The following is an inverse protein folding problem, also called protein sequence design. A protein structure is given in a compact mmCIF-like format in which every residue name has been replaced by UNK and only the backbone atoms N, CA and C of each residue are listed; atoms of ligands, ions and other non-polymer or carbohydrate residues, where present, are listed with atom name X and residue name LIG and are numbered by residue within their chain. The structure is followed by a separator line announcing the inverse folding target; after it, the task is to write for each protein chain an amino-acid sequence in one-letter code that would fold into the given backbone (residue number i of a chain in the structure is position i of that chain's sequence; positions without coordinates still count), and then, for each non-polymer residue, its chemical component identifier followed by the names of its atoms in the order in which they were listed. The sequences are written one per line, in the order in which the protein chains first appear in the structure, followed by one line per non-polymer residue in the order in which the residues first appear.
data_IF_856921918352
#
_entry.id   IF_856921918352
#
_cell.length_a   1.000
_cell.length_b   1.000
_cell.length_c   1.000
_cell.angle_alpha   90.00
_cell.angle_beta   90.00
_cell.angle_gamma   90.00
#
_symmetry.space_group_name_H-M   'P 1'
#
loop_
_entity.id
_entity.type
_entity.pdbx_description
1 polymer ?
#
# COMPACT_ATOMS: atom_id res chain seq x y z
N UNK A 1 45.88 49.96 -25.88
CA UNK A 1 44.40 48.84 -26.14
C UNK A 1 43.91 48.92 -24.97
N UNK A 2 42.98 49.64 -24.85
CA UNK A 2 41.89 49.28 -23.44
C UNK A 2 40.94 48.28 -24.06
N UNK A 3 41.17 46.63 -23.23
CA UNK A 3 40.44 45.54 -22.96
C UNK A 3 38.91 46.00 -22.08
N UNK A 4 37.53 45.99 -22.59
CA UNK A 4 36.76 46.05 -21.82
C UNK A 4 36.27 44.55 -21.94
N UNK A 5 36.36 44.25 -20.24
CA UNK A 5 35.30 43.02 -19.97
C UNK A 5 33.97 43.13 -19.82
N UNK A 6 33.14 42.40 -20.54
CA UNK A 6 32.09 42.71 -20.80
C UNK A 6 31.58 41.62 -19.68
N UNK A 7 31.39 42.24 -18.75
CA UNK A 7 30.33 40.73 -17.39
C UNK A 7 28.33 40.62 -18.39
N UNK A 8 28.10 39.91 -19.02
CA UNK A 8 27.53 38.88 -18.80
C UNK A 8 26.36 38.88 -17.06
N UNK A 9 25.85 39.80 -16.93
CA UNK A 9 24.32 38.95 -15.97
C UNK A 9 23.35 38.90 -16.10
N UNK A 10 23.23 37.77 -15.71
CA UNK A 10 22.23 36.32 -16.14
C UNK A 10 20.83 36.89 -14.50
N UNK A 11 20.12 37.82 -15.00
CA UNK A 11 19.18 37.83 -14.15
C UNK A 11 17.85 36.65 -14.22
N UNK A 12 18.14 35.95 -13.27
CA UNK A 12 17.06 34.68 -13.12
C UNK A 12 15.87 35.57 -12.05
N UNK A 13 15.51 35.61 -13.39
CA UNK A 13 13.39 35.93 -13.26
C UNK A 13 13.39 34.67 -12.35
N UNK A 14 13.05 35.29 -11.56
CA UNK A 14 12.40 33.79 -10.60
C UNK A 14 11.02 33.52 -10.77
N UNK A 15 10.67 33.28 -11.77
CA UNK A 15 9.15 32.50 -11.82
C UNK A 15 9.13 31.19 -10.42
N UNK A 16 8.48 31.47 -9.69
CA UNK A 16 8.44 30.83 -8.74
C UNK A 16 7.66 29.76 -9.06
N UNK A 17 7.57 28.83 -9.79
CA UNK A 17 7.56 27.37 -10.35
C UNK A 17 6.37 26.82 -9.30
N UNK A 18 5.20 27.36 -8.66
CA UNK A 18 4.92 26.56 -7.98
C UNK A 18 5.17 24.68 -7.77
N UNK A 19 5.79 24.12 -6.93
CA UNK A 19 5.78 22.86 -7.14
C UNK A 19 4.91 21.93 -7.13
N UNK A 20 4.43 20.92 -7.91
CA UNK A 20 3.17 20.15 -7.96
C UNK A 20 3.15 19.55 -6.85
N UNK A 21 1.96 19.64 -6.48
CA UNK A 21 1.42 19.29 -5.07
C UNK A 21 1.61 18.33 -4.59
N UNK A 22 2.22 17.95 -3.16
CA UNK A 22 2.85 16.45 -3.09
C UNK A 22 1.42 15.50 -2.90
N UNK A 23 2.16 13.97 -3.18
CA UNK A 23 0.75 13.44 -3.86
C UNK A 23 -0.14 13.63 -1.99
N UNK A 24 0.46 13.72 -1.10
CA UNK A 24 -0.50 13.79 0.49
C UNK A 24 -1.55 14.97 0.10
N UNK A 25 -0.77 16.13 -0.12
CA UNK A 25 -1.61 17.22 -0.16
C UNK A 25 -2.86 17.56 -1.60
N UNK A 26 -2.35 16.64 -2.32
CA UNK A 26 -3.27 16.08 -3.21
C UNK A 26 -4.50 15.49 -2.87
N UNK A 27 -4.09 14.21 -2.08
CA UNK A 27 -5.56 13.62 -1.07
C UNK A 27 -5.93 14.06 0.20
N UNK A 28 -5.36 15.15 0.55
CA UNK A 28 -5.85 15.66 1.35
C UNK A 28 -7.06 16.94 1.07
N UNK A 29 -6.65 17.24 -0.51
CA UNK A 29 -7.59 18.96 -0.55
C UNK A 29 -9.08 17.67 -1.39
N UNK A 30 -8.55 16.58 -1.76
CA UNK A 30 -9.69 16.28 -2.26
C UNK A 30 -10.77 15.30 -1.31
N UNK A 31 -10.07 15.01 -0.28
CA UNK A 31 -10.89 14.63 0.65
C UNK A 31 -11.57 16.03 1.78
N UNK A 32 -11.27 17.45 1.45
CA UNK A 32 -12.52 18.05 1.48
C UNK A 32 -13.36 18.34 1.00
N UNK A 33 -13.36 18.13 -0.76
CA UNK A 33 -14.15 18.33 -1.26
C UNK A 33 -15.07 17.60 -1.97
N UNK A 34 -14.64 16.03 -1.13
CA UNK A 34 -15.35 15.05 -1.58
C UNK A 34 -16.37 15.04 -0.90
N UNK A 35 -17.93 14.85 -1.60
CA UNK A 35 -19.52 14.97 -1.29
C UNK A 35 -19.99 13.70 -0.90
N UNK A 36 -19.72 12.61 -1.21
CA UNK A 36 -20.17 10.81 -0.96
C UNK A 36 -19.55 10.63 0.14
N UNK A 37 -20.00 10.10 1.26
CA UNK A 37 -19.30 9.08 2.48
C UNK A 37 -18.60 8.48 1.82
N UNK A 38 -18.41 7.55 0.42
CA UNK A 38 -17.79 6.26 -0.05
C UNK A 38 -16.80 7.02 -0.30
N UNK A 39 -16.99 7.99 -0.86
CA UNK A 39 -15.75 9.08 -1.84
C UNK A 39 -14.65 9.10 -0.66
N UNK A 40 -15.32 10.03 0.49
CA UNK A 40 -14.62 10.40 1.35
C UNK A 40 -13.62 9.23 1.97
N UNK A 41 -14.10 8.09 2.46
CA UNK A 41 -13.96 6.70 2.98
C UNK A 41 -12.89 6.44 1.87
N UNK A 42 -12.88 6.12 0.50
CA UNK A 42 -11.61 5.39 -0.45
C UNK A 42 -10.62 6.36 -0.29
N UNK A 43 -10.94 7.65 -0.14
CA UNK A 43 -9.89 8.50 0.25
C UNK A 43 -8.80 8.94 1.59
N UNK A 44 -9.67 9.03 2.38
CA UNK A 44 -9.39 8.98 3.96
C UNK A 44 -8.47 7.50 3.87
N UNK A 45 -8.80 6.61 3.49
CA UNK A 45 -7.88 5.20 3.19
C UNK A 45 -6.64 4.97 2.72
N UNK A 46 -7.08 5.63 1.51
CA UNK A 46 -5.75 5.87 0.87
C UNK A 46 -4.82 7.23 1.54
N UNK A 47 -5.09 7.97 1.92
CA UNK A 47 -4.39 9.25 2.86
C UNK A 47 -3.75 8.63 4.45
N UNK A 48 -4.82 7.59 4.51
CA UNK A 48 -3.67 6.78 5.99
C UNK A 48 -2.76 6.06 5.60
N UNK A 49 -3.37 5.11 4.53
CA UNK A 49 -1.84 4.11 3.96
C UNK A 49 -0.46 5.21 3.18
N UNK A 50 -1.01 6.26 2.90
CA UNK A 50 0.51 7.23 2.64
C UNK A 50 0.58 7.94 3.83
N UNK A 51 0.51 8.42 5.12
CA UNK A 51 0.62 8.62 6.01
C UNK A 51 1.66 7.62 7.01
N UNK A 52 1.17 6.18 7.04
CA UNK A 52 1.93 4.76 7.17
C UNK A 52 3.20 4.80 6.31
N UNK A 53 3.32 4.87 4.88
CA UNK A 53 4.67 4.70 4.24
C UNK A 53 5.25 5.82 4.41
N UNK A 54 4.94 7.01 4.50
CA UNK A 54 5.80 7.79 5.63
C UNK A 54 6.26 7.89 6.84
N UNK A 55 6.00 6.94 7.57
CA UNK A 55 5.94 6.77 9.14
C UNK A 55 5.41 7.64 10.14
N UNK A 56 4.37 8.51 9.44
CA UNK A 56 3.31 9.32 10.42
C UNK A 56 2.28 8.38 10.90
N UNK A 57 2.59 7.52 11.39
CA UNK A 57 1.76 6.84 12.49
C UNK A 57 0.71 7.15 12.62
N UNK A 58 0.66 8.08 13.97
CA UNK A 58 -0.18 8.62 14.28
C UNK A 58 -1.09 9.08 13.90
N UNK A 59 -1.28 10.01 12.62
CA UNK A 59 -1.80 10.21 11.99
C UNK A 59 -2.56 9.17 10.74
N UNK A 60 -1.61 8.46 10.57
CA UNK A 60 -2.36 7.10 10.03
C UNK A 60 -3.68 6.46 10.58
N UNK A 61 -3.25 6.16 12.12
CA UNK A 61 -4.05 5.74 12.88
C UNK A 61 -5.47 6.34 13.17
N UNK A 62 -5.05 7.95 13.34
CA UNK A 62 -6.16 8.65 13.76
C UNK A 62 -7.22 8.69 12.24
N UNK A 63 -6.76 8.68 11.94
CA UNK A 63 -7.23 8.59 10.24
C UNK A 63 -8.22 7.72 9.81
N UNK A 64 -7.67 6.30 10.18
CA UNK A 64 -8.27 5.10 9.91
C UNK A 64 -9.10 5.13 10.70
N UNK A 65 -9.42 5.06 11.66
CA UNK A 65 -10.47 4.91 13.04
C UNK A 65 -11.18 5.75 13.20
N UNK A 66 -10.81 7.19 12.61
CA UNK A 66 -12.16 8.03 11.88
C UNK A 66 -13.19 7.71 11.20
N UNK A 67 -12.34 6.56 9.75
CA UNK A 67 -12.75 6.15 9.03
C UNK A 67 -13.97 4.96 9.41
N UNK A 68 -13.14 4.07 10.52
CA UNK A 68 -13.66 2.77 10.59
C UNK A 68 -15.41 3.49 11.31
N UNK A 69 -14.89 4.40 12.28
CA UNK A 69 -15.95 5.11 13.13
C UNK A 69 -17.34 5.13 11.69
N UNK A 70 -16.51 5.80 11.16
CA UNK A 70 -17.76 6.42 9.88
C UNK A 70 -18.59 5.42 8.98
N UNK A 71 -17.75 4.13 9.01
CA UNK A 71 -18.49 3.34 8.11
C UNK A 71 -19.27 2.70 8.94
N UNK A 72 -18.46 1.95 10.44
CA UNK A 72 -19.87 1.51 11.07
C UNK A 72 -21.06 1.92 11.34
N UNK A 73 -21.21 3.06 11.33
CA UNK A 73 -22.31 3.97 11.54
C UNK A 73 -22.91 3.56 10.51
N UNK A 74 -22.48 4.14 8.86
CA UNK A 74 -23.40 3.81 7.86
C UNK A 74 -23.57 2.51 7.10
N UNK A 75 -23.03 1.66 7.22
CA UNK A 75 -23.31 0.55 6.80
C UNK A 75 -22.10 -0.24 7.66
N UNK A 76 -22.49 -1.05 8.48
CA UNK A 76 -21.45 -1.80 9.23
C UNK A 76 -21.10 -3.61 8.19
N UNK A 77 -21.63 -3.66 7.18
CA UNK A 77 -21.65 -4.73 6.55
C UNK A 77 -21.06 -4.85 5.01
N UNK A 78 -20.16 -3.51 5.26
CA UNK A 78 -19.45 -2.73 3.98
C UNK A 78 -17.94 -3.33 3.34
N UNK A 79 -17.78 -3.53 2.47
CA UNK A 79 -16.28 -3.87 1.95
C UNK A 79 -15.01 -2.62 2.46
N UNK A 80 -16.19 -1.49 2.85
CA UNK A 80 -14.67 0.13 3.63
C UNK A 80 -14.70 -0.72 5.01
N UNK A 81 -15.70 -1.19 5.82
CA UNK A 81 -15.23 -2.04 7.19
C UNK A 81 -13.52 -2.93 7.10
N UNK A 82 -13.82 -3.89 6.23
CA UNK A 82 -12.81 -5.01 6.28
C UNK A 82 -11.54 -3.80 5.61
N UNK A 83 -11.42 -3.35 3.94
CA UNK A 83 -10.22 -2.13 4.48
C UNK A 83 -9.86 -1.34 5.25
N UNK A 84 -10.82 -1.07 5.87
CA UNK A 84 -9.94 -0.31 7.29
C UNK A 84 -9.71 -0.60 8.08
N UNK A 85 -9.96 -2.03 9.19
CA UNK A 85 -9.45 -2.60 9.48
C UNK A 85 -8.17 -3.14 9.18
N UNK A 86 -8.07 -3.91 8.05
CA UNK A 86 -6.96 -4.03 6.85
C UNK A 86 -6.01 -2.82 6.80
N UNK A 87 -6.16 -1.64 7.01
CA UNK A 87 -5.25 -0.75 6.76
C UNK A 87 -4.61 -0.56 8.46
N UNK A 88 -5.36 -0.63 9.29
CA UNK A 88 -5.43 -0.37 10.70
C UNK A 88 -4.14 -1.48 11.19
N UNK A 89 -4.45 -2.89 10.57
CA UNK A 89 -3.90 -4.12 11.11
C UNK A 89 -2.31 -4.03 10.60
N UNK A 90 -1.92 -3.50 9.37
CA UNK A 90 -0.96 -2.82 9.13
C UNK A 90 0.13 -1.62 9.39
N UNK A 91 -0.35 -0.85 9.47
CA UNK A 91 -0.32 0.38 10.76
C UNK A 91 0.39 0.01 12.11
N UNK A 92 -0.45 -1.23 12.94
CA UNK A 92 0.06 -1.58 13.80
C UNK A 92 1.03 -2.65 13.24
N UNK A 93 1.00 -3.02 12.68
CA UNK A 93 2.44 -4.20 12.61
C UNK A 93 3.31 -3.53 11.93
N UNK A 94 3.33 -2.29 11.19
CA UNK A 94 5.03 -1.45 11.28
C UNK A 94 5.43 -0.81 12.24
N UNK A 95 4.56 -0.56 13.44
CA UNK A 95 4.83 0.02 14.99
C UNK A 95 5.27 -1.09 15.78
N UNK A 96 4.95 -2.40 15.46
CA UNK A 96 5.18 -3.88 16.60
C UNK A 96 4.41 -3.69 17.36
N UNK A 97 3.36 -3.06 17.02
CA UNK A 97 2.04 -3.27 18.43
C UNK A 97 1.53 -4.49 17.53
N UNK A 98 1.70 -5.84 18.05
CA UNK A 98 1.71 -7.06 17.56
C UNK A 98 0.06 -7.36 17.95
N UNK A 99 -0.52 -7.01 19.51
CA UNK A 99 -1.66 -7.57 19.68
C UNK A 99 -3.03 -6.43 19.06
N UNK A 100 -2.65 -5.00 19.04
CA UNK A 100 -3.58 -4.47 17.96
C UNK A 100 -3.91 -5.09 16.45
N UNK A 101 -2.43 -5.23 15.79
CA UNK A 101 -2.29 -5.69 14.42
C UNK A 101 -3.31 -7.23 14.58
N UNK A 102 -3.07 -7.68 15.18
CA UNK A 102 -3.96 -9.45 15.63
C UNK A 102 -5.20 -8.77 15.20
N UNK A 103 -5.60 -7.88 16.24
CA UNK A 103 -7.12 -7.62 16.79
C UNK A 103 -7.81 -7.19 15.43
N UNK A 104 -7.28 -6.14 14.86
CA UNK A 104 -7.82 -5.56 13.71
C UNK A 104 -7.49 -5.98 12.42
N UNK A 105 -6.44 -7.95 12.06
CA UNK A 105 -6.48 -8.29 11.19
C UNK A 105 -7.66 -9.68 11.54
N UNK A 106 -8.17 -9.77 12.68
CA UNK A 106 -9.04 -10.47 12.84
C UNK A 106 -10.49 -9.84 12.62
N UNK A 107 -10.55 -8.99 12.93
CA UNK A 107 -11.55 -8.07 12.80
C UNK A 107 -12.42 -7.65 10.93
N UNK A 108 -10.89 -7.64 10.13
CA UNK A 108 -11.19 -7.28 8.93
C UNK A 108 -11.65 -9.04 8.39
N UNK A 109 -11.19 -10.15 9.18
CA UNK A 109 -11.31 -11.21 8.60
C UNK A 109 -12.88 -12.02 8.98
N UNK A 110 -13.25 -11.23 10.39
CA UNK A 110 -14.35 -11.74 10.21
C UNK A 110 -15.79 -11.07 9.42
N UNK A 111 -15.59 -9.97 9.46
CA UNK A 111 -16.00 -8.78 8.76
C UNK A 111 -16.22 -8.63 7.02
N UNK A 112 -15.39 -9.64 6.55
CA UNK A 112 -15.50 -10.38 5.27
C UNK A 112 -15.93 -11.45 5.16
N UNK A 113 -15.75 -12.67 5.98
CA UNK A 113 -16.35 -13.59 6.19
C UNK A 113 -18.19 -13.74 5.95
N UNK A 114 -18.30 -12.43 6.84
CA UNK A 114 -20.26 -12.24 7.46
C UNK A 114 -20.44 -12.09 6.15
N UNK A 115 -19.51 -11.01 5.12
CA UNK A 115 -20.33 -10.73 4.16
C UNK A 115 -19.96 -11.41 2.63
N UNK A 116 -19.39 -12.54 2.48
CA UNK A 116 -18.81 -13.71 1.84
C UNK A 116 -18.08 -12.45 0.83
N UNK A 117 -17.60 -11.52 0.48
CA UNK A 117 -17.50 -10.94 -0.60
C UNK A 117 -15.52 -11.49 -0.51
N UNK A 118 -15.01 -11.73 -2.02
CA UNK A 118 -13.81 -12.19 -2.54
C UNK A 118 -12.64 -11.17 -2.22
N UNK A 119 -13.22 -10.15 -2.80
CA UNK A 119 -12.33 -8.85 -2.34
C UNK A 119 -12.07 -8.50 -0.96
N UNK A 120 -12.75 -8.58 0.14
CA UNK A 120 -13.10 -8.70 1.05
C UNK A 120 -12.08 -9.32 2.27
N UNK A 121 -12.27 -10.84 2.01
CA UNK A 121 -11.64 -11.93 1.87
C UNK A 121 -9.96 -11.84 1.69
N UNK A 122 -9.56 -11.29 0.26
CA UNK A 122 -8.69 -10.93 0.15
C UNK A 122 -7.93 -10.06 0.79
N UNK A 123 -8.34 -9.05 0.99
CA UNK A 123 -7.68 -7.84 2.08
C UNK A 123 -7.46 -8.89 3.45
N UNK A 124 -8.29 -8.66 3.61
CA UNK A 124 -8.22 -9.75 5.26
C UNK A 124 -7.11 -10.75 5.26
N UNK A 125 -6.83 -11.83 4.47
CA UNK A 125 -5.90 -12.54 4.40
C UNK A 125 -4.44 -12.00 4.11
N UNK A 126 -4.63 -10.84 3.18
CA UNK A 126 -3.45 -10.26 3.19
C UNK A 126 -2.65 -9.45 4.57
N UNK A 127 -3.64 -8.93 5.43
CA UNK A 127 -3.82 -8.43 6.64
C UNK A 127 -2.53 -8.99 7.57
N UNK A 128 -3.36 -10.41 7.42
CA UNK A 128 -3.02 -11.62 8.22
C UNK A 128 -1.49 -12.00 7.53
N UNK A 129 -1.21 -12.04 6.30
CA UNK A 129 0.27 -12.19 5.57
C UNK A 129 1.18 -11.01 6.14
N UNK A 130 0.89 -9.93 6.06
CA UNK A 130 1.80 -8.88 6.79
C UNK A 130 2.14 -9.20 8.15
N UNK A 131 1.09 -9.63 9.02
CA UNK A 131 1.46 -9.78 10.18
C UNK A 131 2.45 -11.07 10.46
N UNK A 132 2.49 -11.99 9.71
CA UNK A 132 3.26 -13.35 9.91
C UNK A 132 4.65 -12.75 9.53
N UNK A 133 4.81 -12.16 8.18
CA UNK A 133 5.92 -11.61 7.67
C UNK A 133 6.58 -10.75 8.48
N UNK A 134 6.22 -10.02 9.22
CA UNK A 134 7.04 -9.34 10.55
C UNK A 134 7.05 -9.68 11.25
N UNK A 135 6.28 -10.92 11.98
CA UNK A 135 6.36 -12.48 12.67
C UNK A 135 7.74 -13.55 12.28
N UNK A 136 8.32 -13.20 11.14
CA UNK A 136 9.20 -14.43 10.58
C UNK A 136 8.46 -15.57 9.77
N UNK A 137 6.93 -15.63 10.15
CA UNK A 137 6.59 -17.07 9.70
C UNK A 137 6.04 -16.77 8.64
N UNK A 138 6.95 -17.44 7.47
CA UNK A 138 7.69 -17.56 6.06
C UNK A 138 6.12 -18.70 5.88
N UNK A 139 6.53 -19.92 6.52
CA UNK A 139 5.42 -20.40 5.71
C UNK A 139 3.90 -20.15 6.40
N UNK A 140 3.25 -19.55 7.03
CA UNK A 140 1.93 -19.27 7.59
C UNK A 140 1.95 -17.50 6.44
N UNK A 141 2.87 -17.06 6.06
CA UNK A 141 2.96 -15.77 5.07
C UNK A 141 2.46 -16.48 3.65
N UNK A 142 3.53 -17.37 3.06
CA UNK A 142 2.79 -17.82 1.84
C UNK A 142 1.49 -18.25 1.81
N UNK A 143 0.67 -19.02 3.09
CA UNK A 143 -0.62 -19.57 2.83
C UNK A 143 -1.29 -18.70 3.21
N UNK A 144 -1.27 -17.65 3.36
CA UNK A 144 -2.34 -16.22 3.69
C UNK A 144 -2.31 -15.19 2.06
N UNK A 145 -1.15 -15.38 1.64
CA UNK A 145 -0.73 -14.63 0.65
C UNK A 145 -1.50 -15.47 -0.51
N UNK A 146 -0.92 -17.04 -0.75
CA UNK A 146 -2.39 -17.85 -2.09
C UNK A 146 -3.10 -17.93 -1.22
N UNK A 147 -4.03 -17.66 -0.18
CA UNK A 147 -5.90 -17.74 -0.06
C UNK A 147 -5.71 -16.04 -0.45
N UNK A 148 -4.85 -15.19 -0.53
CA UNK A 148 -5.42 -13.72 -0.83
C UNK A 148 -5.64 -14.25 -2.54
N UNK A 149 -4.20 -14.41 -3.12
CA UNK A 149 -4.81 -14.12 -4.70
C UNK A 149 -5.72 -15.83 -5.11
N UNK A 150 -6.32 -15.99 -4.42
CA UNK A 150 -7.35 -17.22 -4.70
C UNK A 150 -8.67 -16.51 -4.66
N UNK A 151 -8.54 -15.46 -3.81
CA UNK A 151 -9.97 -14.72 -3.94
C UNK A 151 -10.24 -13.78 -5.06
N UNK A 152 -8.91 -13.55 -5.79
CA UNK A 152 -8.42 -12.07 -7.17
C UNK A 152 -8.62 -12.59 -7.73
N UNK A 153 -9.27 -13.97 -8.19
CA UNK A 153 -9.55 -14.54 -9.82
C UNK A 153 -10.03 -13.91 -10.03
N UNK A 154 -9.93 -13.02 -11.63
CA UNK A 154 -10.77 -12.35 -12.77
C UNK A 154 -10.68 -10.99 -11.93
N UNK A 155 -10.14 -10.26 -10.98
CA UNK A 155 -10.50 -9.00 -10.29
C UNK A 155 -9.76 -8.13 -10.60
N UNK A 156 -9.22 -7.95 -11.84
CA UNK A 156 -8.60 -7.25 -12.31
C UNK A 156 -8.12 -5.86 -12.19
N UNK A 157 -9.40 -4.97 -11.21
CA UNK A 157 -9.60 -3.78 -10.40
C UNK A 157 -8.66 -4.02 -9.02
N UNK A 158 -8.47 -5.44 -8.90
CA UNK A 158 -7.43 -5.12 -7.77
C UNK A 158 -5.85 -5.11 -8.06
N UNK A 159 -5.77 -4.52 -8.80
CA UNK A 159 -4.04 -4.73 -9.51
C UNK A 159 -3.21 -4.10 -8.11
N UNK A 160 -3.72 -2.57 -7.09
CA UNK A 160 -2.65 -2.52 -6.51
C UNK A 160 -2.33 -3.68 -5.10
N UNK A 161 -3.58 -4.43 -5.47
CA UNK A 161 -3.34 -5.53 -3.79
C UNK A 161 -2.57 -6.46 -4.57
N UNK A 162 -3.12 -7.19 -5.51
CA UNK A 162 -2.26 -7.75 -6.17
C UNK A 162 -0.67 -8.07 -6.62
N UNK A 163 -0.33 -6.68 -6.50
CA UNK A 163 1.11 -6.17 -6.81
C UNK A 163 1.79 -6.05 -5.17
N UNK A 164 0.81 -5.84 -4.44
CA UNK A 164 1.28 -5.68 -3.10
C UNK A 164 1.57 -7.32 -2.54
N UNK A 165 0.82 -8.60 -3.25
CA UNK A 165 0.82 -9.71 -2.87
C UNK A 165 2.02 -10.18 -3.19
N UNK A 166 2.18 -10.08 -4.43
CA UNK A 166 3.64 -10.38 -5.22
C UNK A 166 4.62 -9.70 -4.79
N UNK A 167 4.50 -8.64 -4.51
CA UNK A 167 6.15 -8.24 -3.91
C UNK A 167 6.19 -8.99 -2.34
N UNK A 168 5.62 -9.38 -1.48
CA UNK A 168 5.46 -10.39 -0.53
C UNK A 168 6.07 -11.74 -0.90
N UNK A 169 5.40 -12.03 -1.93
CA UNK A 169 6.27 -13.43 -2.16
C UNK A 169 7.67 -13.01 -2.57
N UNK A 170 8.11 -12.43 -3.04
CA UNK A 170 9.26 -11.99 -3.57
C UNK A 170 9.85 -11.76 -2.71
N UNK A 171 9.88 -11.39 -1.65
CA UNK A 171 10.64 -11.34 -0.20
C UNK A 171 10.64 -12.64 0.61
N UNK A 172 9.95 -13.50 0.81
CA UNK A 172 9.89 -14.63 1.06
C UNK A 172 10.71 -15.76 0.48
N UNK A 173 11.01 -15.43 -0.79
CA UNK A 173 11.65 -16.43 -2.03
C UNK A 173 12.97 -15.66 -2.29
N UNK A 174 13.28 -14.36 -2.17
CA UNK A 174 14.33 -14.26 -1.84
C UNK A 174 15.09 -14.55 -0.29
N UNK A 175 14.26 -14.64 1.00
CA UNK A 175 15.05 -15.54 1.63
C UNK A 175 15.58 -16.57 1.88
N UNK A 176 14.80 -17.75 0.57
CA UNK A 176 14.68 -18.62 0.75
C UNK A 176 16.41 -18.97 -0.58
N UNK A 177 16.85 -17.98 -0.85
CA UNK A 177 17.57 -18.24 -2.23
C UNK A 177 16.93 -19.00 -3.20
N UNK A 178 15.80 -18.85 -3.54
CA UNK A 178 14.89 -19.50 -4.41
C UNK A 178 14.66 -18.14 -5.67
N UNK A 179 15.57 -18.25 -6.34
CA UNK A 179 15.95 -17.38 -7.30
C UNK A 179 14.76 -17.58 -8.52
N UNK A 180 14.48 -18.22 -8.86
CA UNK A 180 13.57 -18.68 -10.16
C UNK A 180 12.11 -18.19 -9.69
N UNK A 181 11.71 -18.14 -8.04
CA UNK A 181 10.60 -18.11 -8.02
C UNK A 181 10.54 -16.38 -7.62
N UNK A 182 11.75 -16.00 -6.93
CA UNK A 182 11.83 -14.55 -6.73
C UNK A 182 11.56 -13.79 -8.05
N UNK A 183 12.72 -14.41 -9.06
CA UNK A 183 12.51 -13.61 -10.26
C UNK A 183 10.94 -13.37 -10.60
N UNK A 184 10.00 -14.98 -10.37
CA UNK A 184 8.62 -14.19 -11.07
C UNK A 184 7.81 -13.97 -10.16
N UNK A 185 7.77 -13.62 -8.93
CA UNK A 185 7.02 -12.66 -8.05
C UNK A 185 7.57 -11.27 -8.52
N UNK A 186 8.60 -11.32 -8.32
CA UNK A 186 8.96 -9.50 -8.52
C UNK A 186 8.79 -8.53 -10.48
N UNK A 187 8.62 -10.00 -11.34
CA UNK A 187 8.62 -9.23 -12.37
C UNK A 187 6.68 -9.37 -12.40
N UNK A 188 5.70 -10.25 -11.47
CA UNK A 188 4.36 -9.91 -11.18
C UNK A 188 3.93 -8.98 -10.88
N UNK A 189 5.01 -8.42 -9.34
CA UNK A 189 4.88 -7.21 -8.47
C UNK A 189 4.61 -5.97 -9.90
N UNK A 190 5.52 -5.86 -10.13
CA UNK A 190 5.90 -4.69 -11.50
C UNK A 190 4.50 -4.86 -12.25
N UNK A 191 4.58 -5.59 -13.22
CA UNK A 191 3.35 -6.22 -14.20
C UNK A 191 1.92 -4.94 -13.47
N UNK A 192 1.26 -5.72 -12.37
CA UNK A 192 0.54 -5.20 -11.24
C UNK A 192 0.57 -4.02 -11.10
N UNK A 193 1.74 -3.44 -10.31
CA UNK A 193 2.07 -1.94 -10.58
C UNK A 193 1.69 -1.02 -11.45
N UNK A 194 2.60 -1.77 -12.36
CA UNK A 194 2.36 -0.43 -13.60
C UNK A 194 0.62 -0.55 -13.65
N UNK A 195 -0.13 -1.86 -14.18
CA UNK A 195 -1.82 -1.76 -14.26
C UNK A 195 -2.67 -0.71 -13.27
N UNK A 196 -2.18 -1.27 -11.88
CA UNK A 196 -2.45 -0.29 -10.90
C UNK A 196 -1.99 1.50 -11.03
N UNK A 197 -1.30 1.90 -11.48
CA UNK A 197 -0.73 2.64 -11.80
C UNK A 197 -0.01 3.50 -10.23
N UNK A 198 0.15 2.85 -9.47
CA UNK A 198 0.81 2.42 -7.87
C UNK A 198 2.59 3.22 -8.39
N UNK A 199 2.91 4.50 -8.81
CA UNK A 199 4.31 4.88 -8.75
C UNK A 199 5.59 4.52 -7.50
N UNK A 200 4.95 3.93 -6.51
CA UNK A 200 5.33 3.80 -5.32
C UNK A 200 5.79 2.18 -4.93
N UNK A 201 4.40 1.49 -5.53
CA UNK A 201 4.95 -0.15 -5.97
C UNK A 201 5.70 -0.77 -6.85
N UNK A 202 5.79 0.49 -8.10
CA UNK A 202 6.64 0.46 -9.30
C UNK A 202 8.38 0.49 -9.18
N UNK A 203 8.27 1.21 -8.36
CA UNK A 203 9.69 1.76 -7.71
C UNK A 203 10.59 0.57 -6.24
N UNK A 204 9.38 0.12 -5.83
CA UNK A 204 9.65 -1.24 -4.88
C UNK A 204 9.78 -2.39 -6.15
N UNK A 205 8.95 -2.83 -7.09
CA UNK A 205 9.73 -4.00 -7.86
C UNK A 205 10.64 -3.71 -8.71
N UNK A 206 11.02 -3.13 -8.84
CA UNK A 206 12.56 -2.54 -9.90
C UNK A 206 13.35 -2.70 -9.11
N UNK A 207 13.07 -2.31 -7.89
CA UNK A 207 14.48 -2.77 -6.23
C UNK A 207 14.15 -3.98 -6.17
N UNK A 208 13.38 -4.82 -6.26
CA UNK A 208 13.19 -6.17 -6.06
C UNK A 208 13.66 -6.98 -7.26
N UNK A 209 13.71 -6.72 -8.34
CA UNK A 209 13.94 -6.75 -9.95
C UNK A 209 15.75 -6.92 -9.49
N UNK A 210 16.11 -5.32 -8.99
CA UNK A 210 17.56 -5.83 -9.12
C UNK A 210 18.31 -5.91 -8.15
N UNK A 211 17.60 -6.75 -6.82
CA UNK A 211 18.12 -7.83 -5.76
C UNK A 211 18.45 -8.89 -6.39
N UNK A 212 17.10 -9.58 -7.52
CA UNK A 212 17.30 -10.84 -8.09
C UNK A 212 18.23 -10.72 -9.29
N UNK A 213 18.83 -9.80 -10.09
CA UNK A 213 19.61 -10.19 -10.77
C UNK A 213 21.37 -9.77 -10.39
N UNK A 214 21.05 -9.44 -9.05
CA UNK A 214 22.39 -9.51 -8.13
C UNK A 214 22.80 -10.86 -7.73
N UNK A 215 21.78 -11.80 -7.64
CA UNK A 215 22.16 -13.10 -7.31
C UNK A 215 22.94 -14.08 -8.48
N UNK A 216 22.79 -13.64 -9.75
CA UNK A 216 23.25 -13.95 -10.99
C UNK A 216 24.79 -13.89 -11.12
N UNK A 217 25.71 -13.07 -10.44
CA UNK A 217 26.52 -12.94 -10.26
C UNK A 217 27.31 -13.80 -9.69
#
# INVERSE_FOLDING_TARGET
MKRYIYFILFAFYGFSLVAQPNYEDSLKQRLQVAKQPSEQMAIGLRLSDRYRINEQYQEAITLAQDCLTLVLAQNPHSIDVVKANWILANIYANIEDFDQAQLYSNQALEAAETQKDPIGLAYAYYAKAVLHTILFDNKATIQWLHKALNQLDGQESEADLMARIYYLLYGVYTEWNDEAQALNYANKSLEYAIKAKNKNIVANAYSALAVVYSFQY
#
